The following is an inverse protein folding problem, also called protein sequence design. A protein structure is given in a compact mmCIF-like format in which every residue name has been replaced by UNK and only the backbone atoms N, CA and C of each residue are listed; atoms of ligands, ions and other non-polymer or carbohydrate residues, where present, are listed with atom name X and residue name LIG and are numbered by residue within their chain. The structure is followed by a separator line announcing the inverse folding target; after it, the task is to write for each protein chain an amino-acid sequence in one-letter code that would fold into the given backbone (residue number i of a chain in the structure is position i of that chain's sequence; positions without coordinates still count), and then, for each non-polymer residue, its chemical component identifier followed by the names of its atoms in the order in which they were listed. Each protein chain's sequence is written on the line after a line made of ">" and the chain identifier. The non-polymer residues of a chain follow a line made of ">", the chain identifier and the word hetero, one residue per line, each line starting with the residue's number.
data_IF_660652459661
#
_entry.id   IF_660652459661
#
_cell.length_a   1.000
_cell.length_b   1.000
_cell.length_c   1.000
_cell.angle_alpha   90.00
_cell.angle_beta   90.00
_cell.angle_gamma   90.00
#
_symmetry.space_group_name_H-M   'P 1'
#
loop_
_entity.id
_entity.type
_entity.pdbx_description
1 polymer ?
#
# COMPACT_ATOMS: atom_id res chain seq x y z
N UNK A 1 0.67 10.53 21.63
CA UNK A 1 1.23 11.82 21.57
C UNK A 1 1.31 12.70 22.70
N UNK A 2 1.82 14.12 22.79
CA UNK A 2 1.84 14.87 23.34
C UNK A 2 0.30 15.01 23.70
N UNK A 3 0.20 16.26 24.55
CA UNK A 3 -1.35 17.25 24.73
C UNK A 3 -0.50 18.06 23.33
N UNK A 4 -0.08 18.97 23.34
CA UNK A 4 0.09 19.55 22.65
C UNK A 4 0.19 19.41 20.86
N UNK A 5 0.62 17.88 20.79
CA UNK A 5 0.64 17.73 19.91
C UNK A 5 -0.86 17.00 19.11
N UNK A 6 -1.57 16.73 20.06
CA UNK A 6 -3.00 16.28 19.75
C UNK A 6 -4.00 17.66 19.22
N UNK A 7 -3.56 18.73 20.27
CA UNK A 7 -4.36 19.88 19.60
C UNK A 7 -3.64 20.33 18.42
N UNK A 8 -2.84 20.48 18.19
CA UNK A 8 -2.11 20.43 16.70
C UNK A 8 -2.56 19.65 15.65
N UNK A 9 -2.74 18.12 15.87
CA UNK A 9 -3.39 17.19 15.05
C UNK A 9 -4.63 17.77 15.16
N UNK A 10 -5.70 18.04 15.63
CA UNK A 10 -7.26 17.98 16.03
C UNK A 10 -7.04 19.10 14.79
N UNK A 11 -6.74 20.45 15.49
CA UNK A 11 -6.83 21.63 15.21
C UNK A 11 -6.26 21.44 13.39
N UNK A 12 -5.45 20.92 13.00
CA UNK A 12 -4.92 21.52 11.59
C UNK A 12 -6.19 19.78 10.83
N UNK A 13 -6.45 18.95 11.69
CA UNK A 13 -8.12 18.41 10.98
C UNK A 13 -9.07 19.35 10.43
N UNK A 14 -9.36 20.22 11.42
CA UNK A 14 -10.44 20.71 11.54
C UNK A 14 -10.18 22.25 10.57
N UNK A 15 -8.65 22.53 9.35
CA UNK A 15 -8.13 23.34 8.84
C UNK A 15 -7.70 24.64 9.81
N UNK A 16 -7.72 24.61 10.77
CA UNK A 16 -7.31 25.84 11.04
C UNK A 16 -5.36 26.30 11.13
N UNK A 17 -5.64 27.46 11.24
CA UNK A 17 -4.05 28.22 10.85
C UNK A 17 -3.19 27.80 11.84
N UNK A 18 -2.34 27.23 11.74
CA UNK A 18 -1.26 26.65 12.93
C UNK A 18 -0.53 28.46 13.62
N UNK A 19 -0.89 29.50 13.48
CA UNK A 19 -0.58 30.45 14.69
C UNK A 19 -1.67 30.44 15.46
N UNK A 20 -2.72 30.92 14.43
CA UNK A 20 -4.38 30.26 15.62
C UNK A 20 -4.62 29.38 16.24
N UNK A 21 -3.70 28.13 15.93
CA UNK A 21 -3.93 26.89 17.19
C UNK A 21 -2.81 27.07 18.34
N UNK A 22 -2.06 27.75 17.87
CA UNK A 22 -0.79 27.96 19.12
C UNK A 22 -1.11 28.90 19.91
N UNK A 23 -1.91 30.07 19.57
CA UNK A 23 -2.67 30.87 20.32
C UNK A 23 -3.64 30.40 21.16
N UNK A 24 -4.37 29.35 20.48
CA UNK A 24 -5.37 28.84 21.15
C UNK A 24 -4.94 27.77 22.24
N UNK A 25 -4.30 26.98 22.03
CA UNK A 25 -3.33 26.00 22.91
C UNK A 25 -2.74 27.08 24.33
N UNK A 26 -2.38 27.74 24.27
CA UNK A 26 -2.13 28.45 25.58
C UNK A 26 -3.19 29.21 25.88
N UNK A 27 -4.36 29.59 25.66
CA UNK A 27 -5.34 29.91 26.11
C UNK A 27 -6.15 28.39 26.85
N UNK A 28 -6.20 27.52 26.51
CA UNK A 28 -6.63 26.47 26.72
C UNK A 28 -5.66 25.86 28.51
N UNK A 29 -4.64 25.64 27.95
CA UNK A 29 -3.83 25.32 28.94
C UNK A 29 -4.05 26.18 30.71
N UNK A 30 -4.26 27.46 30.16
CA UNK A 30 -4.57 28.35 31.60
C UNK A 30 -6.08 27.95 32.07
N UNK A 31 -7.29 28.01 30.68
CA UNK A 31 -8.58 28.02 30.83
C UNK A 31 -8.70 26.23 31.93
N UNK A 32 -8.43 25.21 31.62
CA UNK A 32 -8.42 23.95 32.24
C UNK A 32 -7.36 23.45 32.98
N UNK A 33 -6.61 24.36 33.81
CA UNK A 33 -5.35 24.03 33.91
C UNK A 33 -4.79 22.98 33.76
N UNK A 34 -4.82 22.50 32.36
CA UNK A 34 -3.98 20.98 31.85
C UNK A 34 -2.33 21.51 31.84
N UNK A 35 -1.86 20.45 32.81
CA UNK A 35 -0.37 20.11 32.70
C UNK A 35 0.34 20.79 31.35
N UNK A 36 1.28 21.89 31.90
CA UNK A 36 2.28 22.14 30.50
C UNK A 36 3.41 21.48 30.20
N UNK A 37 3.33 20.74 29.23
CA UNK A 37 4.42 20.04 28.80
C UNK A 37 4.35 19.45 27.52
N UNK A 38 5.49 18.16 27.52
CA UNK A 38 5.45 17.17 27.00
C UNK A 38 4.55 15.65 27.09
N UNK A 39 3.79 16.48 27.67
CA UNK A 39 3.16 14.46 29.12
C UNK A 39 2.41 13.95 27.70
N UNK A 40 2.36 12.92 27.91
CA UNK A 40 2.04 11.63 26.81
C UNK A 40 0.07 11.68 27.41
N UNK A 41 -0.70 12.32 26.27
CA UNK A 41 -2.29 11.19 26.62
C UNK A 41 -2.32 10.28 27.89
N UNK A 42 -1.55 9.16 26.91
CA UNK A 42 -1.47 8.10 28.21
C UNK A 42 -0.78 8.14 29.56
N UNK A 43 -0.49 9.33 29.79
CA UNK A 43 -0.06 8.79 30.94
C UNK A 43 -0.86 10.12 31.77
N UNK A 44 -1.83 10.82 30.96
CA UNK A 44 -3.44 11.80 31.73
C UNK A 44 -4.48 10.61 32.77
N UNK A 45 -4.31 11.48 33.70
CA UNK A 45 -5.84 10.83 34.69
C UNK A 45 -7.12 10.79 33.50
N UNK A 46 -7.97 10.34 34.05
CA UNK A 46 -9.22 10.49 33.62
C UNK A 46 -9.76 11.60 33.27
N UNK A 47 -9.90 12.14 34.44
CA UNK A 47 -10.30 13.79 34.65
C UNK A 47 -9.59 14.68 33.49
N UNK A 48 -8.47 14.74 33.57
CA UNK A 48 -7.30 15.25 32.38
C UNK A 48 -7.67 14.87 30.83
N UNK A 49 -8.42 13.36 30.72
CA UNK A 49 -8.59 12.90 29.21
C UNK A 49 -9.80 14.07 29.08
N UNK A 50 -10.71 14.00 29.75
CA UNK A 50 -12.34 14.94 29.63
C UNK A 50 -11.86 15.78 29.49
N UNK A 51 -11.34 16.81 30.05
CA UNK A 51 -10.54 18.67 29.80
C UNK A 51 -10.21 18.31 28.55
N UNK A 52 -9.22 17.82 28.28
CA UNK A 52 -8.45 17.64 26.62
C UNK A 52 -9.71 17.34 25.95
N UNK A 53 -10.17 16.38 25.95
CA UNK A 53 -11.42 16.24 25.07
C UNK A 53 -12.27 17.88 24.66
N UNK A 54 -12.74 18.45 25.87
CA UNK A 54 -14.08 19.65 25.91
C UNK A 54 -12.58 20.46 25.33
N UNK A 55 -11.47 20.78 25.74
CA UNK A 55 -10.66 21.30 24.86
C UNK A 55 -10.50 20.92 23.85
N UNK A 56 -10.53 20.10 22.85
CA UNK A 56 -10.69 19.75 21.64
C UNK A 56 -11.70 20.14 20.72
N UNK A 57 -13.14 20.07 21.69
CA UNK A 57 -14.44 20.39 21.11
C UNK A 57 -14.74 21.87 21.00
N UNK A 58 -14.01 22.86 21.88
CA UNK A 58 -14.02 24.11 21.85
C UNK A 58 -13.10 24.63 21.01
N UNK A 59 -11.86 24.24 20.65
CA UNK A 59 -10.85 24.39 19.83
C UNK A 59 -10.71 25.57 18.35
N UNK A 60 -12.04 25.02 17.97
CA UNK A 60 -12.58 25.68 16.98
C UNK A 60 -13.70 26.54 16.89
N UNK A 61 -14.11 26.85 17.79
CA UNK A 61 -15.19 28.09 18.02
C UNK A 61 -16.30 27.86 17.39
N UNK A 62 -17.03 26.54 17.77
CA UNK A 62 -18.22 25.93 17.13
C UNK A 62 -19.61 27.09 17.10
N UNK A 63 -20.74 26.97 16.64
CA UNK A 63 -21.82 27.76 16.69
C UNK A 63 -22.43 27.12 17.87
N UNK A 64 -22.68 25.81 17.46
CA UNK A 64 -23.66 24.88 18.47
C UNK A 64 -22.38 23.49 19.23
N UNK A 65 -22.58 23.82 20.28
CA UNK A 65 -21.32 22.81 21.07
C UNK A 65 -22.60 21.95 21.70
N UNK A 66 -22.30 20.34 21.47
CA UNK A 66 -22.59 19.39 22.18
C UNK A 66 -21.87 18.68 23.32
N UNK A 67 -22.25 18.60 24.61
CA UNK A 67 -21.33 17.68 25.32
C UNK A 67 -22.02 16.69 26.34
N UNK A 68 -21.40 15.51 26.49
CA UNK A 68 -22.32 14.61 27.23
C UNK A 68 -21.29 14.86 28.64
N UNK A 69 -21.85 15.14 29.64
CA UNK A 69 -21.52 15.23 31.03
C UNK A 69 -20.04 16.05 31.40
N UNK A 70 -19.69 17.33 30.63
CA UNK A 70 -18.86 17.85 30.45
C UNK A 70 -18.07 18.21 31.83
N UNK A 71 -18.63 18.42 33.23
CA UNK A 71 -17.90 18.66 34.53
C UNK A 71 -17.93 17.19 35.09
N UNK A 72 -18.21 16.32 34.82
CA UNK A 72 -18.02 14.66 35.36
C UNK A 72 -17.01 14.23 35.67
N UNK A 73 -16.84 14.19 36.93
CA UNK A 73 -15.03 13.88 37.56
C UNK A 73 -13.53 15.20 37.42
N UNK A 74 -14.26 16.04 37.22
CA UNK A 74 -13.65 17.49 37.04
C UNK A 74 -12.98 17.91 38.25
N UNK A 75 -12.41 18.23 38.50
CA UNK A 75 -12.17 19.26 39.90
C UNK A 75 -13.03 20.44 40.20
N UNK A 76 -13.15 21.02 41.18
CA UNK A 76 -14.10 21.69 41.35
C UNK A 76 -13.89 23.59 40.99
N UNK A 77 -12.55 23.70 40.82
CA UNK A 77 -11.67 24.88 40.24
C UNK A 77 -12.11 24.72 38.87
N UNK A 78 -11.60 24.14 37.95
CA UNK A 78 -12.05 23.59 36.75
C UNK A 78 -12.96 23.54 36.45
N UNK A 79 -14.30 22.84 37.00
CA UNK A 79 -15.55 22.87 36.86
C UNK A 79 -16.14 24.15 36.71
N UNK A 80 -15.55 25.15 37.70
CA UNK A 80 -16.11 26.89 37.69
C UNK A 80 -15.75 27.48 36.56
N UNK A 81 -14.43 27.08 36.00
CA UNK A 81 -14.09 27.99 35.12
C UNK A 81 -14.51 27.23 33.69
N UNK A 82 -14.97 26.21 33.52
CA UNK A 82 -15.78 25.52 32.40
C UNK A 82 -16.70 26.05 32.07
N UNK A 83 -17.94 26.31 33.35
CA UNK A 83 -18.87 26.71 33.89
C UNK A 83 -18.82 28.47 32.76
N UNK A 84 -18.01 28.95 33.43
CA UNK A 84 -17.85 30.23 32.93
C UNK A 84 -17.43 30.80 31.22
N UNK A 85 -16.91 29.73 31.04
CA UNK A 85 -16.47 29.49 29.97
C UNK A 85 -17.56 29.40 28.72
N UNK A 86 -18.90 28.67 29.23
CA UNK A 86 -19.64 28.27 28.35
C UNK A 86 -20.87 29.10 28.44
N UNK A 87 -21.04 29.89 29.67
CA UNK A 87 -22.10 31.12 29.90
C UNK A 87 -21.23 32.45 28.85
N UNK A 88 -19.45 32.33 28.62
CA UNK A 88 -19.13 33.28 27.97
C UNK A 88 -19.57 33.27 26.52
N UNK A 89 -19.54 31.86 26.10
CA UNK A 89 -19.71 31.47 24.48
C UNK A 89 -21.33 31.53 24.34
N UNK A 90 -22.06 31.25 25.03
CA UNK A 90 -23.39 31.86 24.94
C UNK A 90 -23.84 32.89 24.95
N UNK A 91 -23.31 34.31 25.59
CA UNK A 91 -23.37 35.27 25.55
C UNK A 91 -22.76 35.94 23.92
N UNK A 92 -21.91 35.06 23.43
CA UNK A 92 -21.35 35.52 21.84
C UNK A 92 -22.13 34.69 20.96
N UNK A 93 -23.43 34.22 21.13
CA UNK A 93 -24.36 33.76 20.14
C UNK A 93 -24.05 31.93 19.68
N UNK A 94 -23.24 31.71 20.72
CA UNK A 94 -22.93 30.24 20.66
C UNK A 94 -23.79 29.21 21.12
N UNK A 95 -24.82 28.58 20.64
CA UNK A 95 -25.81 27.18 21.70
C UNK A 95 -24.77 26.33 22.19
N UNK A 96 -25.56 26.14 23.33
CA UNK A 96 -24.93 25.15 23.72
C UNK A 96 -26.16 24.08 24.66
N UNK A 97 -25.78 23.01 24.33
CA UNK A 97 -26.67 21.71 24.34
C UNK A 97 -25.79 20.42 25.61
N UNK A 98 -26.03 20.32 27.13
CA UNK A 98 -25.48 19.64 28.21
C UNK A 98 -26.42 18.62 28.46
N UNK A 99 -25.74 17.38 28.60
CA UNK A 99 -26.20 16.21 29.28
C UNK A 99 -25.16 16.29 30.95
N UNK A 100 -26.49 16.80 32.04
CA UNK A 100 -25.53 16.41 33.40
C UNK A 100 -26.44 16.00 34.51
N UNK A 101 -25.80 15.13 35.30
CA UNK A 101 -26.48 14.06 36.67
C UNK A 101 -26.85 15.56 37.79
N UNK A 102 -25.69 16.26 37.84
CA UNK A 102 -25.46 17.51 38.69
C UNK A 102 -26.99 18.33 38.44
N UNK A 103 -27.83 18.63 39.30
CA UNK A 103 -29.08 19.67 39.57
C UNK A 103 -28.74 21.12 40.10
N UNK A 104 -26.82 21.16 40.40
CA UNK A 104 -26.33 22.26 40.50
C UNK A 104 -25.88 23.42 39.15
N UNK A 105 -25.53 21.63 38.46
CA UNK A 105 -25.44 22.54 37.01
C UNK A 105 -26.49 22.71 36.28
N UNK A 106 -27.77 21.84 36.35
CA UNK A 106 -28.95 21.88 35.40
C UNK A 106 -29.22 22.89 36.03
N UNK A 107 -29.54 23.81 36.98
CA UNK A 107 -30.01 24.96 38.18
C UNK A 107 -29.40 26.18 37.10
N UNK A 108 -27.86 26.10 36.27
CA UNK A 108 -27.68 26.99 36.07
C UNK A 108 -28.13 27.53 34.46
N UNK A 109 -28.68 26.50 33.90
CA UNK A 109 -28.64 26.43 32.53
C UNK A 109 -29.98 26.96 32.25
N UNK A 110 -30.34 27.81 31.05
CA UNK A 110 -31.01 28.87 30.45
C UNK A 110 -32.37 28.17 30.48
N UNK A 111 -32.74 26.81 30.15
CA UNK A 111 -34.11 25.77 29.66
C UNK A 111 -33.19 24.27 30.24
N UNK A 112 -34.17 23.69 31.28
CA UNK A 112 -33.73 22.48 31.19
C UNK A 112 -34.60 21.44 30.81
N UNK A 113 -34.02 20.15 30.03
CA UNK A 113 -35.35 19.16 30.18
C UNK A 113 -34.75 17.96 30.78
N UNK A 114 -35.68 17.24 31.40
CA UNK A 114 -35.94 16.12 32.43
C UNK A 114 -36.20 14.69 31.64
N UNK A 115 -35.00 13.82 31.41
CA UNK A 115 -35.34 12.55 30.53
C UNK A 115 -35.64 11.73 31.47
N UNK A 116 -36.60 10.32 31.01
CA UNK A 116 -36.37 9.11 32.19
C UNK A 116 -37.31 8.45 31.14
N UNK A 117 -36.27 6.92 31.41
CA UNK A 117 -36.83 5.84 30.03
C UNK A 117 -36.92 6.36 28.87
N UNK A 118 -36.51 7.13 28.17
CA UNK A 118 -36.53 7.68 26.66
C UNK A 118 -37.56 8.81 26.40
N UNK A 119 -38.68 9.03 27.68
CA UNK A 119 -38.82 10.10 27.58
C UNK A 119 -39.30 11.73 28.26
N UNK A 120 -39.48 12.49 27.61
CA UNK A 120 -39.33 14.13 28.55
C UNK A 120 -40.12 14.16 29.47
N UNK A 121 -40.18 14.11 30.73
CA UNK A 121 -41.17 14.27 31.67
C UNK A 121 -41.34 15.65 32.08
N UNK A 122 -40.46 16.79 31.70
CA UNK A 122 -40.86 18.30 31.84
C UNK A 122 -39.36 18.72 30.92
N UNK A 123 -39.90 20.12 30.26
CA UNK A 123 -39.21 20.84 29.79
C UNK A 123 -39.20 22.98 30.05
N UNK A 124 -38.66 23.40 30.30
CA UNK A 124 -38.80 24.60 30.90
C UNK A 124 -37.77 25.21 31.52
N UNK A 125 -37.82 26.71 32.00
CA UNK A 125 -36.41 27.18 32.25
C UNK A 125 -36.72 26.59 34.45
N UNK A 126 -35.39 26.46 34.77
CA UNK A 126 -35.40 25.68 35.84
C UNK A 126 -36.62 26.88 36.85
N UNK A 127 -36.49 27.96 36.77
CA UNK A 127 -37.22 29.00 37.81
C UNK A 127 -38.93 28.61 37.51
N UNK A 128 -38.79 28.65 35.95
CA UNK A 128 -40.59 28.31 35.79
C UNK A 128 -40.85 26.89 36.08
N UNK A 129 -40.74 26.00 36.16
CA UNK A 129 -40.64 24.31 36.28
C UNK A 129 -40.72 24.74 37.99
N UNK A 130 -40.17 24.68 38.95
CA UNK A 130 -40.09 24.96 40.09
C UNK A 130 -41.31 26.15 40.86
N UNK A 131 -41.89 26.80 39.81
CA UNK A 131 -42.73 27.50 40.03
C UNK A 131 -44.31 26.86 40.07
N UNK A 132 -43.97 25.94 38.85
CA UNK A 132 -45.49 25.51 38.21
C UNK A 132 -45.54 24.31 38.81
N UNK A 133 -44.85 23.58 39.37
CA UNK A 133 -45.00 22.31 40.61
C UNK A 133 -44.73 23.14 42.13
N UNK A 134 -44.53 24.37 42.65
CA UNK A 134 -44.84 24.49 43.82
C UNK A 134 -43.84 23.98 44.54
N UNK A 135 -42.44 23.92 44.08
CA UNK A 135 -41.87 23.24 44.80
C UNK A 135 -40.48 24.58 45.25
N UNK A 136 -39.45 24.12 46.12
CA UNK A 136 -38.63 24.69 46.42
C UNK A 136 -37.64 25.08 46.15
N UNK A 137 -36.86 23.96 45.34
CA UNK A 137 -35.59 23.81 45.20
C UNK A 137 -35.92 22.61 43.32
N UNK A 138 -35.05 22.95 42.88
CA UNK A 138 -34.62 21.94 42.13
C UNK A 138 -34.48 20.44 42.07
N UNK A 139 -34.19 20.01 43.41
CA UNK A 139 -34.09 18.99 44.05
C UNK A 139 -34.96 17.99 44.72
N UNK A 140 -35.78 19.14 45.15
CA UNK A 140 -37.07 18.80 45.22
C UNK A 140 -38.00 18.07 44.22
N UNK A 141 -38.55 19.27 43.25
CA UNK A 141 -39.08 19.29 42.18
C UNK A 141 -38.62 17.76 41.94
N UNK A 142 -36.84 17.07 41.31
CA UNK A 142 -36.57 16.55 40.55
C UNK A 142 -36.93 15.00 41.77
N UNK A 143 -36.92 14.75 42.89
CA UNK A 143 -37.70 13.95 43.61
C UNK A 143 -39.31 13.67 43.67
N UNK A 144 -39.86 15.04 43.53
CA UNK A 144 -41.37 14.33 43.57
C UNK A 144 -42.02 14.00 42.35
N UNK A 145 -41.26 14.45 41.08
CA UNK A 145 -40.93 13.63 39.78
C UNK A 145 -40.96 12.11 39.81
N UNK A 146 -39.69 11.76 40.21
CA UNK A 146 -39.55 10.54 40.41
C UNK A 146 -40.01 9.76 41.13
N UNK A 147 -40.76 10.20 42.47
CA UNK A 147 -41.69 9.15 42.99
C UNK A 147 -43.14 9.18 42.44
N UNK A 148 -43.64 10.32 41.88
CA UNK A 148 -45.00 10.64 41.21
C UNK A 148 -45.47 9.36 40.24
N UNK A 149 -44.14 9.60 39.13
CA UNK A 149 -44.14 8.70 37.95
C UNK A 149 -44.24 7.29 38.76
N UNK A 150 -43.26 6.90 39.45
CA UNK A 150 -43.35 5.61 40.14
C UNK A 150 -45.27 4.79 40.87
N UNK A 151 -45.43 5.81 41.35
CA UNK A 151 -46.86 5.53 41.86
C UNK A 151 -47.76 5.06 40.92
N UNK A 152 -47.53 6.03 39.28
CA UNK A 152 -48.33 6.08 38.67
C UNK A 152 -48.07 4.87 37.53
N UNK A 153 -46.81 4.36 37.23
CA UNK A 153 -46.39 2.96 36.71
C UNK A 153 -46.80 2.07 37.28
N UNK A 154 -46.76 1.68 38.85
CA UNK A 154 -47.44 0.15 39.87
C UNK A 154 -48.84 0.86 39.68
N UNK A 155 -49.75 1.74 39.18
CA UNK A 155 -51.13 2.18 38.96
C UNK A 155 -51.74 1.24 37.51
N UNK A 156 -50.69 1.60 36.44
CA UNK A 156 -50.78 1.49 35.27
C UNK A 156 -49.94 0.21 34.28
N UNK A 157 -49.56 -0.85 34.78
CA UNK A 157 -48.84 -2.27 34.99
C UNK A 157 -50.70 -2.96 34.71
N UNK A 158 -51.84 -2.51 35.03
CA UNK A 158 -52.91 -3.63 35.10
C UNK A 158 -53.80 -3.01 33.88
N UNK A 159 -53.64 -1.83 32.83
CA UNK A 159 -54.40 -1.69 31.43
C UNK A 159 -53.23 -1.11 30.85
N UNK A 160 -53.50 -1.91 30.07
CA UNK A 160 -53.48 -1.55 28.40
C UNK A 160 -52.49 -0.63 28.32
N UNK A 161 -51.34 -1.15 27.24
CA UNK A 161 -51.08 -0.09 26.21
C UNK A 161 -52.17 0.58 25.13
N UNK A 162 -52.07 1.65 25.79
CA UNK A 162 -52.24 2.81 24.62
C UNK A 162 -51.38 3.91 23.88
N UNK A 163 -51.63 4.18 22.72
CA UNK A 163 -50.47 5.13 21.83
C UNK A 163 -50.85 6.26 22.59
N UNK A 164 -49.80 7.05 22.34
CA UNK A 164 -49.44 8.37 22.28
C UNK A 164 -48.70 8.91 20.68
N UNK A 165 -49.42 9.94 20.12
CA UNK A 165 -49.25 10.11 18.65
C UNK A 165 -47.54 9.79 17.80
N UNK A 166 -47.71 9.02 17.30
CA UNK A 166 -46.27 8.92 16.16
C UNK A 166 -46.22 9.93 15.84
N UNK A 167 -45.42 11.30 16.44
CA UNK A 167 -44.36 12.23 15.43
C UNK A 167 -44.39 11.35 13.94
N UNK A 168 -45.16 11.73 12.95
CA UNK A 168 -44.81 11.63 11.76
C UNK A 168 -43.22 11.92 11.32
N UNK A 169 -42.25 10.61 11.89
CA UNK A 169 -40.82 11.06 11.52
C UNK A 169 -41.09 10.19 9.91
N UNK A 170 -40.93 11.11 8.86
CA UNK A 170 -40.57 10.64 7.52
C UNK A 170 -39.92 9.55 7.12
N UNK A 171 -39.82 8.62 7.03
CA UNK A 171 -38.96 7.64 6.64
C UNK A 171 -37.74 8.29 6.50
N UNK A 172 -36.95 8.21 7.36
CA UNK A 172 -34.73 8.47 6.95
C UNK A 172 -35.02 7.30 5.63
N UNK A 173 -34.08 7.28 4.73
CA UNK A 173 -33.94 6.52 3.35
C UNK A 173 -33.13 5.17 4.23
N UNK A 174 -34.24 3.86 3.73
CA UNK A 174 -33.74 2.60 4.02
C UNK A 174 -31.56 2.77 4.71
N UNK A 175 -31.31 1.94 5.96
CA UNK A 175 -29.78 1.50 5.77
C UNK A 175 -29.50 0.81 4.80
N UNK A 176 -28.45 1.08 3.89
CA UNK A 176 -27.30 -0.03 3.39
C UNK A 176 -26.36 -0.37 4.53
N UNK A 177 -26.37 -1.85 4.15
CA UNK A 177 -25.46 -2.87 4.96
C UNK A 177 -24.42 -2.12 5.56
N UNK A 178 -23.39 -0.95 5.85
CA UNK A 178 -22.06 -0.71 6.26
C UNK A 178 -22.80 0.73 7.40
N UNK A 179 -23.48 0.44 8.51
CA UNK A 179 -23.90 1.73 9.30
C UNK A 179 -22.96 3.23 9.58
N UNK A 180 -23.42 3.65 8.47
CA UNK A 180 -22.16 5.26 8.62
C UNK A 180 -23.14 5.57 7.81
N UNK A 181 -24.16 7.18 9.13
CA UNK A 181 -24.64 8.20 8.68
C UNK A 181 -23.71 9.49 7.37
N UNK A 182 -24.24 9.53 6.43
CA UNK A 182 -24.37 10.13 5.42
C UNK A 182 -25.07 11.47 5.76
N UNK A 183 -24.81 12.89 5.88
CA UNK A 183 -25.16 13.98 5.87
C UNK A 183 -25.44 14.85 4.66
N UNK A 184 -26.64 14.28 3.48
CA UNK A 184 -26.30 15.21 2.47
C UNK A 184 -25.98 16.61 2.68
N UNK A 185 -25.33 17.63 2.24
CA UNK A 185 -25.45 18.81 1.75
C UNK A 185 -26.15 19.35 0.91
N UNK A 186 -27.14 20.35 1.41
CA UNK A 186 -28.65 20.84 0.44
C UNK A 186 -27.66 21.32 -0.86
N UNK A 187 -28.20 20.96 -1.82
CA UNK A 187 -27.81 21.52 -3.59
C UNK A 187 -28.03 23.20 -3.19
N UNK A 188 -26.99 23.21 -3.91
CA UNK A 188 -27.06 24.94 -4.10
C UNK A 188 -27.70 25.54 -4.93
N UNK A 189 -28.49 27.01 -4.30
CA UNK A 189 -29.87 27.30 -4.78
C UNK A 189 -28.55 28.35 -6.38
N UNK A 190 -29.84 28.02 -7.33
CA UNK A 190 -29.03 28.10 -8.64
C UNK A 190 -29.13 29.97 -8.84
N UNK A 191 -28.13 30.76 -8.52
CA UNK A 191 -28.01 32.19 -8.94
C UNK A 191 -27.74 31.80 -10.70
N UNK A 192 -28.66 32.14 -11.58
CA UNK A 192 -28.69 32.65 -13.05
C UNK A 192 -27.53 33.57 -13.39
N UNK A 193 -26.22 33.10 -13.73
CA UNK A 193 -25.93 34.02 -14.36
C UNK A 193 -25.49 34.07 -16.02
N UNK A 194 -26.27 34.38 -16.49
CA UNK A 194 -25.96 34.33 -18.16
C UNK A 194 -25.01 34.90 -18.66
N UNK A 195 -24.61 34.56 -19.65
CA UNK A 195 -23.60 34.97 -20.60
C UNK A 195 -22.34 34.52 -21.20
N UNK A 196 -22.38 33.72 -22.15
CA UNK A 196 -21.22 33.89 -23.32
C UNK A 196 -19.94 33.45 -22.95
N UNK A 197 -19.73 32.25 -24.34
CA UNK A 197 -18.29 32.37 -25.13
C UNK A 197 -18.00 30.41 -25.06
N UNK A 198 -18.64 30.22 -26.25
CA UNK A 198 -17.77 29.08 -27.41
C UNK A 198 -16.49 28.71 -26.90
N UNK A 199 -16.44 27.51 -26.01
CA UNK A 199 -15.42 26.30 -26.68
C UNK A 199 -15.79 24.85 -26.49
N UNK A 200 -16.09 24.35 -27.22
CA UNK A 200 -16.47 22.64 -27.36
C UNK A 200 -15.68 22.51 -28.24
N UNK A 201 -14.53 21.13 -27.64
CA UNK A 201 -14.34 19.91 -28.46
C UNK A 201 -12.58 19.92 -27.97
N UNK A 202 -12.12 20.15 -26.41
CA UNK A 202 -11.13 19.42 -26.00
C UNK A 202 -10.65 18.53 -24.62
N UNK A 203 -12.65 18.53 -24.34
CA UNK A 203 -12.34 18.60 -22.30
C UNK A 203 -12.71 16.95 -22.28
N UNK A 204 -12.71 16.02 -23.37
CA UNK A 204 -13.62 14.91 -22.82
C UNK A 204 -12.36 13.94 -21.67
N UNK A 205 -11.10 13.84 -21.87
CA UNK A 205 -10.31 13.46 -20.78
C UNK A 205 -10.26 13.82 -19.30
N UNK A 206 -10.67 15.27 -19.35
CA UNK A 206 -10.00 15.73 -18.40
C UNK A 206 -11.07 15.73 -17.29
N UNK A 207 -12.74 15.10 -17.24
CA UNK A 207 -13.81 15.04 -17.11
C UNK A 207 -13.40 13.66 -16.29
N UNK A 208 -12.80 13.13 -16.37
CA UNK A 208 -12.77 11.57 -15.31
C UNK A 208 -11.83 12.07 -14.65
N UNK A 209 -10.60 13.38 -15.08
CA UNK A 209 -9.58 13.07 -13.49
C UNK A 209 -9.93 14.30 -12.99
N UNK A 210 -11.21 15.25 -13.00
CA UNK A 210 -11.69 15.90 -12.17
C UNK A 210 -12.67 15.00 -11.25
N UNK A 211 -13.29 14.24 -11.54
CA UNK A 211 -13.68 13.05 -10.78
C UNK A 211 -13.21 12.36 -10.00
N UNK A 212 -11.84 11.57 -10.30
CA UNK A 212 -10.87 11.34 -9.38
C UNK A 212 -10.15 11.82 -7.97
N UNK A 213 -9.95 13.67 -8.58
CA UNK A 213 -9.44 14.72 -8.02
C UNK A 213 -10.68 14.72 -7.09
N UNK A 214 -12.18 14.78 -6.95
CA UNK A 214 -13.45 15.12 -5.85
C UNK A 214 -12.82 13.44 -5.52
N UNK A 215 -12.47 12.29 -5.57
CA UNK A 215 -12.46 11.36 -4.04
C UNK A 215 -11.15 11.74 -3.70
N UNK A 216 -10.05 12.39 -3.91
CA UNK A 216 -8.87 12.30 -3.41
C UNK A 216 -9.36 13.43 -2.31
N UNK A 217 -9.04 12.90 -1.13
CA UNK A 217 -8.90 13.21 0.71
C UNK A 217 -7.92 14.54 0.43
N UNK A 218 -8.92 15.55 1.16
CA UNK A 218 -8.44 17.24 1.21
C UNK A 218 -6.97 16.68 1.43
N UNK A 219 -6.08 17.28 0.41
CA UNK A 219 -4.34 16.80 1.13
C UNK A 219 -4.15 17.86 2.13
N UNK A 220 -4.89 18.68 2.94
CA UNK A 220 -4.50 19.61 4.03
C UNK A 220 -4.62 18.36 5.00
N UNK A 221 -5.76 17.66 5.05
CA UNK A 221 -5.97 16.22 6.03
C UNK A 221 -4.95 15.38 5.75
N UNK A 222 -4.86 15.18 4.70
CA UNK A 222 -4.41 13.91 4.11
C UNK A 222 -2.21 14.06 4.70
N UNK A 223 -2.06 15.52 4.70
CA UNK A 223 -0.84 15.81 5.59
C UNK A 223 -0.78 16.14 6.86
N UNK A 224 -1.64 15.90 7.21
CA UNK A 224 -2.17 16.01 8.92
C UNK A 224 -2.29 14.52 9.55
N UNK A 225 -2.83 13.52 8.73
CA UNK A 225 -2.56 12.16 8.88
C UNK A 225 -1.40 11.69 9.14
N UNK A 226 -0.60 11.67 7.46
CA UNK A 226 0.87 11.46 7.58
C UNK A 226 1.39 12.63 8.64
N UNK A 227 1.30 13.42 9.29
CA UNK A 227 2.19 14.08 10.06
C UNK A 227 2.17 13.27 11.32
N UNK A 228 1.12 12.77 11.72
CA UNK A 228 0.85 12.00 13.01
C UNK A 228 1.49 10.75 12.73
N UNK A 229 1.42 9.63 11.49
CA UNK A 229 1.77 8.58 11.96
C UNK A 229 3.51 8.81 11.74
N UNK A 230 3.63 9.65 10.94
CA UNK A 230 5.03 10.47 10.88
C UNK A 230 5.58 9.94 12.52
N UNK A 231 5.26 10.80 13.47
CA UNK A 231 5.61 11.45 14.36
C UNK A 231 5.70 9.97 15.29
N UNK A 232 4.28 9.46 15.23
CA UNK A 232 4.17 8.15 15.88
C UNK A 232 5.55 7.08 15.45
N UNK A 233 5.97 6.80 14.52
CA UNK A 233 7.40 6.35 13.35
C UNK A 233 8.16 6.73 14.21
N UNK A 234 8.70 7.89 14.31
CA UNK A 234 10.33 8.56 14.75
C UNK A 234 9.95 8.18 16.25
N UNK A 235 9.22 7.84 16.92
CA UNK A 235 9.37 7.52 18.20
C UNK A 235 9.35 5.88 18.49
N UNK A 236 9.15 5.35 17.39
CA UNK A 236 9.48 4.02 17.83
C UNK A 236 10.61 3.40 16.70
N UNK A 237 11.68 3.28 17.46
CA UNK A 237 12.88 2.65 17.08
C UNK A 237 12.79 1.45 16.29
N UNK A 238 11.84 0.22 16.97
CA UNK A 238 11.32 -0.85 16.25
C UNK A 238 10.92 -0.85 15.08
N UNK A 239 10.00 0.34 15.00
CA UNK A 239 9.61 0.56 13.33
C UNK A 239 10.31 1.00 12.11
N UNK A 240 11.18 1.88 12.93
CA UNK A 240 12.12 2.80 11.76
C UNK A 240 13.01 1.91 11.83
N UNK A 241 13.73 0.98 12.31
CA UNK A 241 14.68 -0.26 12.22
C UNK A 241 13.84 -1.29 11.12
N UNK A 242 12.60 -1.39 11.28
CA UNK A 242 12.11 -2.15 10.42
C UNK A 242 12.01 -2.16 9.14
N UNK A 243 11.77 -0.42 8.71
CA UNK A 243 11.42 -0.04 7.80
C UNK A 243 12.71 -0.20 6.66
N UNK A 244 13.74 -0.07 7.25
CA UNK A 244 14.80 -0.41 6.57
C UNK A 244 15.41 -1.60 6.64
N UNK A 245 15.50 -2.65 7.60
CA UNK A 245 16.33 -4.04 7.56
C UNK A 245 14.90 -4.76 6.61
N UNK A 246 13.89 -4.68 6.83
CA UNK A 246 12.82 -5.70 5.86
C UNK A 246 13.15 -5.58 4.19
N UNK A 247 13.62 -4.69 3.51
CA UNK A 247 13.82 -4.57 2.42
C UNK A 247 15.19 -5.24 1.86
N UNK A 248 15.93 -4.28 3.01
CA UNK A 248 17.76 -4.84 2.85
C UNK A 248 17.33 -6.48 3.09
N UNK A 249 16.71 -7.38 3.77
CA UNK A 249 16.94 -8.65 3.87
C UNK A 249 16.01 -9.02 2.86
N UNK A 250 14.89 -8.72 2.22
CA UNK A 250 14.10 -9.44 1.18
C UNK A 250 15.34 -9.25 0.02
N UNK A 251 16.05 -7.93 -0.70
CA UNK A 251 17.21 -8.02 -1.43
C UNK A 251 18.00 -8.71 -1.14
N UNK A 252 19.06 -9.14 -0.10
CA UNK A 252 19.75 -9.94 0.21
C UNK A 252 18.93 -11.46 0.15
N UNK A 253 17.94 -11.83 0.71
CA UNK A 253 17.25 -13.09 0.71
C UNK A 253 16.80 -13.73 -1.13
N UNK A 254 16.96 -12.73 -1.99
CA UNK A 254 16.52 -12.33 -3.40
C UNK A 254 17.55 -12.92 -4.09
N UNK A 255 18.68 -12.07 -3.25
CA UNK A 255 20.30 -12.33 -4.09
C UNK A 255 20.53 -13.51 -3.85
N UNK A 256 20.34 -14.33 -2.56
CA UNK A 256 20.76 -15.63 -2.24
C UNK A 256 19.84 -16.84 -3.18
N UNK A 257 18.63 -16.16 -3.25
CA UNK A 257 17.73 -17.41 -4.15
C UNK A 257 18.27 -17.31 -5.87
N UNK A 258 18.43 -16.35 -6.38
CA UNK A 258 18.88 -16.18 -7.57
C UNK A 258 20.44 -16.90 -8.47
N UNK A 259 20.36 -17.19 -7.09
CA UNK A 259 22.19 -17.94 -7.65
C UNK A 259 23.07 -16.51 -8.22
N UNK A 260 24.35 -17.21 -8.32
CA UNK A 260 25.62 -16.48 -8.85
C UNK A 260 25.53 -17.10 -10.39
N UNK A 261 26.41 -16.86 -11.06
CA UNK A 261 26.32 -16.67 -12.98
C UNK A 261 26.71 -18.18 -12.35
N UNK A 262 26.43 -19.51 -13.41
CA UNK A 262 26.93 -20.19 -13.85
C UNK A 262 27.92 -20.82 -14.77
N UNK A 263 28.55 -21.53 -13.35
CA UNK A 263 29.83 -21.69 -13.69
C UNK A 263 30.44 -23.13 -13.94
N UNK A 264 31.77 -23.73 -14.91
CA UNK A 264 31.95 -25.15 -14.45
C UNK A 264 30.94 -26.21 -15.32
N UNK A 265 30.07 -25.64 -16.28
CA UNK A 265 28.99 -26.54 -16.44
C UNK A 265 29.92 -27.45 -17.48
N UNK A 266 29.60 -28.89 -17.02
CA UNK A 266 30.63 -30.07 -17.86
C UNK A 266 29.79 -30.16 -19.31
N UNK A 267 30.20 -30.11 -20.47
CA UNK A 267 29.39 -30.33 -21.82
C UNK A 267 30.47 -31.64 -22.34
N UNK A 268 29.46 -33.03 -22.67
CA UNK A 268 30.38 -33.77 -23.37
C UNK A 268 30.43 -33.40 -24.94
N UNK A 269 31.46 -33.44 -25.99
CA UNK A 269 31.59 -33.43 -27.20
C UNK A 269 32.01 -34.89 -27.38
N UNK A 270 31.32 -35.25 -28.83
CA UNK A 270 31.03 -36.30 -29.54
C UNK A 270 31.92 -35.61 -31.16
N UNK A 271 33.04 -35.96 -31.27
CA UNK A 271 33.62 -35.29 -32.63
C UNK A 271 33.59 -36.67 -33.35
N UNK A 272 32.99 -36.36 -34.57
CA UNK A 272 33.30 -37.57 -35.72
C UNK A 272 33.95 -37.07 -36.39
N UNK A 273 34.65 -35.78 -36.97
CA UNK A 273 35.14 -35.39 -36.95
C UNK A 273 36.77 -35.64 -37.29
N UNK A 274 36.91 -35.36 -35.66
CA UNK A 274 38.80 -35.63 -35.50
C UNK A 274 38.88 -36.36 -34.11
N UNK A 275 39.76 -37.08 -33.80
CA UNK A 275 39.69 -37.34 -32.62
C UNK A 275 40.72 -36.38 -31.50
N UNK A 276 40.94 -36.30 -30.36
CA UNK A 276 41.59 -35.51 -29.02
C UNK A 276 43.03 -36.06 -29.62
N UNK A 277 43.39 -36.72 -30.27
CA UNK A 277 45.29 -36.55 -30.89
C UNK A 277 44.83 -35.89 -31.53
N UNK A 278 44.25 -36.21 -33.30
CA UNK A 278 44.46 -35.02 -34.29
C UNK A 278 44.31 -33.66 -33.81
N UNK A 279 43.20 -33.28 -33.13
CA UNK A 279 43.10 -32.05 -32.45
C UNK A 279 44.07 -31.51 -31.85
N UNK A 280 45.36 -32.11 -31.61
CA UNK A 280 46.57 -31.67 -30.82
C UNK A 280 47.66 -31.50 -31.48
N UNK A 281 47.87 -32.32 -32.69
CA UNK A 281 48.66 -32.40 -33.66
C UNK A 281 48.19 -31.67 -35.03
N UNK A 282 46.96 -31.35 -35.25
CA UNK A 282 46.34 -30.76 -35.94
C UNK A 282 45.32 -30.00 -36.07
N UNK A 283 45.05 -28.92 -35.17
CA UNK A 283 44.25 -27.57 -34.73
C UNK A 283 43.99 -26.92 -36.06
N UNK A 284 44.88 -26.61 -36.60
CA UNK A 284 44.15 -25.81 -37.71
C UNK A 284 43.78 -26.12 -38.97
N UNK A 285 43.61 -27.48 -39.15
CA UNK A 285 43.34 -27.98 -40.59
C UNK A 285 41.47 -28.52 -40.03
N UNK A 286 41.22 -28.57 -38.91
CA UNK A 286 40.13 -29.07 -38.09
C UNK A 286 39.25 -27.79 -37.67
N UNK A 287 37.95 -27.69 -38.70
CA UNK A 287 36.99 -26.49 -38.12
C UNK A 287 36.50 -26.75 -36.59
N UNK A 288 36.54 -27.68 -36.69
CA UNK A 288 36.23 -28.80 -34.95
C UNK A 288 37.08 -28.16 -34.10
N UNK A 289 37.69 -28.50 -34.46
CA UNK A 289 39.42 -28.56 -33.13
C UNK A 289 38.73 -26.86 -32.93
N UNK A 290 39.08 -25.84 -33.51
CA UNK A 290 39.01 -24.40 -33.72
C UNK A 290 38.15 -23.51 -32.90
N UNK A 291 37.02 -24.21 -33.67
CA UNK A 291 35.49 -23.83 -32.67
C UNK A 291 35.82 -24.27 -30.89
N UNK A 292 35.88 -25.47 -30.79
CA UNK A 292 36.56 -25.90 -29.58
C UNK A 292 37.31 -25.34 -28.57
N UNK A 293 38.21 -25.04 -29.20
CA UNK A 293 39.27 -24.01 -28.79
C UNK A 293 38.95 -22.61 -28.40
N UNK A 294 37.66 -22.08 -29.19
CA UNK A 294 37.50 -20.80 -28.82
C UNK A 294 36.24 -21.00 -27.89
N UNK A 295 35.71 -21.92 -27.26
CA UNK A 295 34.67 -22.28 -26.14
C UNK A 295 35.35 -21.70 -25.04
N UNK A 296 34.56 -21.02 -24.21
CA UNK A 296 35.34 -20.00 -23.02
C UNK A 296 34.89 -21.40 -21.40
N UNK A 297 35.82 -21.55 -21.14
CA UNK A 297 36.34 -22.45 -20.04
C UNK A 297 36.19 -22.61 -18.72
N UNK A 298 35.66 -21.05 -18.76
CA UNK A 298 35.19 -20.71 -17.80
C UNK A 298 33.75 -20.85 -17.00
N UNK A 299 33.00 -20.84 -18.28
CA UNK A 299 31.70 -21.12 -18.13
C UNK A 299 31.20 -22.82 -18.44
N UNK A 300 32.24 -23.27 -19.52
CA UNK A 300 31.92 -24.73 -20.16
C UNK A 300 33.09 -25.36 -20.06
N UNK A 301 33.18 -26.71 -19.65
CA UNK A 301 34.48 -27.76 -19.54
C UNK A 301 33.93 -28.83 -20.13
N UNK A 302 34.64 -28.42 -21.51
CA UNK A 302 34.44 -29.89 -22.53
C UNK A 302 35.01 -31.20 -21.77
N UNK A 303 34.32 -32.60 -22.11
CA UNK A 303 34.85 -33.59 -21.65
C UNK A 303 34.48 -34.38 -23.42
N UNK A 304 35.66 -35.33 -23.45
CA UNK A 304 35.54 -35.91 -25.05
C UNK A 304 34.70 -36.82 -24.46
N UNK A 305 34.05 -37.81 -25.82
CA UNK A 305 33.82 -39.29 -26.15
C UNK A 305 33.88 -39.22 -26.89
N UNK A 306 34.59 -41.11 -27.75
CA UNK A 306 33.90 -41.28 -28.61
C UNK A 306 33.02 -41.78 -29.04
N UNK A 307 32.13 -42.11 -28.44
CA UNK A 307 30.73 -42.73 -29.55
C UNK A 307 29.49 -42.10 -28.42
N UNK A 308 28.57 -41.63 -29.13
CA UNK A 308 27.27 -41.04 -28.56
C UNK A 308 26.76 -41.49 -27.22
N UNK A 309 26.47 -42.97 -27.77
CA UNK A 309 25.84 -44.31 -26.67
C UNK A 309 26.78 -43.84 -24.99
N UNK A 310 28.06 -43.69 -24.72
CA UNK A 310 28.70 -43.52 -23.59
C UNK A 310 28.08 -41.83 -23.29
N UNK A 311 28.50 -40.77 -24.17
CA UNK A 311 28.03 -39.55 -23.79
C UNK A 311 26.42 -39.40 -23.37
N UNK A 312 25.73 -40.20 -23.79
CA UNK A 312 24.23 -40.31 -23.54
C UNK A 312 24.13 -40.79 -22.10
N UNK A 313 24.63 -41.89 -22.21
CA UNK A 313 24.64 -42.79 -20.36
C UNK A 313 24.99 -41.06 -19.47
N UNK A 314 26.58 -40.59 -19.43
CA UNK A 314 26.68 -40.08 -18.74
C UNK A 314 26.10 -38.80 -18.64
N UNK A 315 25.14 -38.02 -19.62
CA UNK A 315 24.29 -37.53 -19.37
C UNK A 315 23.25 -37.67 -19.02
N UNK A 316 22.52 -38.67 -19.10
CA UNK A 316 21.02 -39.38 -18.20
C UNK A 316 21.50 -39.39 -16.62
N UNK A 317 22.74 -39.70 -16.72
CA UNK A 317 23.02 -39.89 -15.13
C UNK A 317 24.01 -38.81 -14.34
N UNK A 318 23.41 -37.86 -14.85
CA UNK A 318 23.66 -35.90 -14.32
C UNK A 318 25.38 -35.51 -14.56
N UNK A 319 26.06 -36.56 -15.24
CA UNK A 319 27.61 -36.43 -14.85
C UNK A 319 27.93 -34.75 -16.19
N UNK A 320 27.16 -35.19 -16.82
CA UNK A 320 27.79 -33.68 -18.26
C UNK A 320 25.88 -33.06 -18.42
N UNK A 321 25.76 -32.19 -18.38
CA UNK A 321 25.01 -30.94 -18.39
C UNK A 321 24.01 -31.05 -20.22
N UNK A 322 25.26 -30.96 -21.31
CA UNK A 322 24.62 -31.15 -22.23
C UNK A 322 25.46 -31.90 -23.41
N UNK A 323 24.74 -32.31 -24.42
CA UNK A 323 26.11 -32.98 -25.36
C UNK A 323 26.25 -32.01 -26.45
N UNK A 324 27.53 -31.94 -27.35
CA UNK A 324 27.85 -31.46 -28.60
C UNK A 324 28.46 -32.74 -29.89
N UNK A 325 27.43 -32.36 -30.69
CA UNK A 325 27.91 -33.85 -31.69
C UNK A 325 28.36 -32.93 -32.94
N UNK A 326 29.31 -33.49 -33.14
CA UNK A 326 30.12 -32.76 -34.62
C UNK A 326 29.83 -33.87 -35.69
N UNK A 327 29.62 -33.66 -36.51
CA UNK A 327 29.45 -34.44 -37.84
C UNK A 327 30.62 -34.97 -38.74
N UNK A 328 30.74 -35.35 -39.14
CA UNK A 328 32.02 -36.12 -39.84
C UNK A 328 32.93 -34.97 -41.34
N UNK A 329 31.72 -34.40 -41.83
CA UNK A 329 31.98 -33.39 -42.94
C UNK A 329 32.19 -32.30 -42.84
N UNK A 330 32.04 -31.77 -41.43
CA UNK A 330 32.15 -29.90 -40.64
C UNK A 330 32.71 -29.31 -41.49
N UNK A 331 34.17 -29.52 -41.20
CA UNK A 331 35.58 -28.70 -42.59
C UNK A 331 35.12 -28.29 -43.80
N UNK A 332 34.55 -29.78 -44.53
CA UNK A 332 34.51 -30.06 -45.94
C UNK A 332 33.47 -29.28 -46.40
N UNK A 333 32.38 -29.19 -45.45
CA UNK A 333 31.20 -28.32 -45.74
C UNK A 333 31.23 -27.02 -45.43
N UNK A 334 31.94 -26.58 -44.70
CA UNK A 334 32.08 -24.70 -44.56
C UNK A 334 32.53 -24.08 -45.40
N UNK A 335 34.02 -24.87 -45.49
CA UNK A 335 35.56 -24.57 -46.71
C UNK A 335 34.52 -24.56 -47.58
N UNK A 336 33.28 -25.34 -48.33
CA UNK A 336 32.96 -25.22 -49.60
C UNK A 336 32.09 -24.08 -49.38
N UNK A 337 31.10 -24.15 -48.36
CA UNK A 337 30.11 -23.05 -48.21
C UNK A 337 30.91 -21.12 -48.48
N UNK A 338 31.89 -21.63 -47.99
CA UNK A 338 33.28 -20.39 -47.85
C UNK A 338 33.71 -20.06 -49.11
N UNK A 339 34.01 -21.20 -50.12
CA UNK A 339 34.27 -20.95 -51.44
C UNK A 339 32.86 -20.70 -52.03
N UNK A 340 32.11 -21.47 -52.03
CA UNK A 340 30.49 -20.98 -52.91
C UNK A 340 30.31 -19.19 -52.92
N UNK A 341 30.34 -19.00 -51.20
CA UNK A 341 29.90 -17.24 -51.32
C UNK A 341 31.00 -16.29 -52.16
N UNK A 342 32.35 -16.34 -52.07
CA UNK A 342 33.31 -16.27 -52.30
C UNK A 342 33.21 -16.27 -54.53
N UNK A 343 32.70 -17.15 -54.69
CA UNK A 343 32.50 -17.56 -55.98
C UNK A 343 31.11 -17.00 -56.57
N UNK A 344 30.31 -16.49 -55.53
CA UNK A 344 29.08 -16.42 -55.94
C UNK A 344 28.24 -17.59 -56.89
N UNK A 345 28.71 -18.94 -56.74
CA UNK A 345 28.02 -20.46 -57.32
C UNK A 345 26.98 -20.77 -55.94
N UNK A 346 25.87 -21.52 -56.59
CA UNK A 346 24.89 -22.08 -55.62
C UNK A 346 24.92 -23.49 -55.72
N UNK A 347 26.10 -24.55 -55.21
CA UNK A 347 25.71 -25.85 -55.19
C UNK A 347 25.27 -26.11 -54.15
N UNK A 348 23.82 -27.15 -54.34
CA UNK A 348 22.84 -27.60 -53.33
C UNK A 348 23.37 -29.10 -53.38
N UNK A 349 24.30 -28.61 -52.07
CA UNK A 349 24.76 -30.45 -51.77
C UNK A 349 23.44 -30.68 -50.22
N UNK A 350 23.02 -31.87 -49.85
CA UNK A 350 22.22 -32.02 -48.97
C UNK A 350 22.77 -31.88 -47.67
N UNK A 351 22.76 -30.97 -46.92
CA UNK A 351 23.08 -30.06 -45.64
C UNK A 351 22.86 -30.52 -44.46
N UNK A 352 22.72 -32.33 -44.16
CA UNK A 352 22.52 -32.82 -43.12
C UNK A 352 23.54 -33.61 -42.48
N UNK A 353 24.11 -33.89 -43.36
CA UNK A 353 25.36 -34.75 -42.63
C UNK A 353 26.60 -34.08 -42.08
N UNK A 354 26.91 -32.32 -42.52
CA UNK A 354 27.70 -31.22 -41.84
C UNK A 354 26.62 -30.18 -40.38
N UNK A 355 26.49 -30.56 -39.96
CA UNK A 355 26.12 -29.88 -38.33
C UNK A 355 26.45 -30.48 -37.19
N UNK A 356 26.69 -28.82 -36.31
CA UNK A 356 27.04 -28.95 -35.13
C UNK A 356 25.65 -29.17 -34.51
N UNK A 357 25.27 -30.15 -33.91
CA UNK A 357 24.02 -30.39 -33.03
C UNK A 357 24.37 -30.55 -31.54
N UNK A 358 23.85 -29.42 -30.48
CA UNK A 358 23.75 -29.25 -29.38
C UNK A 358 22.48 -29.65 -28.99
N UNK A 359 22.84 -30.93 -28.00
CA UNK A 359 21.75 -31.62 -27.14
C UNK A 359 21.20 -31.18 -25.66
N UNK A 360 20.78 -30.08 -25.72
CA UNK A 360 20.52 -29.77 -24.18
C UNK A 360 19.77 -30.17 -23.06
N UNK A 361 19.56 -30.27 -22.31
CA UNK A 361 18.73 -30.75 -20.94
C UNK A 361 17.76 -28.85 -20.79
N UNK A 362 16.90 -29.12 -21.12
CA UNK A 362 15.53 -27.92 -21.03
C UNK A 362 15.07 -27.75 -19.44
N UNK A 363 15.19 -28.51 -18.41
CA UNK A 363 14.41 -28.80 -17.24
C UNK A 363 15.35 -27.81 -16.84
N UNK A 364 16.48 -27.19 -16.37
CA UNK A 364 17.04 -25.48 -16.40
C UNK A 364 17.20 -24.76 -17.31
N UNK A 365 16.04 -24.06 -17.54
CA UNK A 365 16.47 -23.05 -18.54
C UNK A 365 17.62 -21.87 -18.35
N UNK A 366 17.69 -21.60 -17.34
CA UNK A 366 19.27 -20.93 -16.97
C UNK A 366 20.15 -21.21 -17.44
N UNK A 367 20.89 -22.99 -17.23
CA UNK A 367 21.56 -23.51 -17.56
C UNK A 367 21.75 -23.89 -18.97
N UNK A 368 20.33 -24.22 -19.48
CA UNK A 368 20.05 -24.22 -20.90
C UNK A 368 20.80 -23.38 -22.03
N UNK A 369 20.36 -21.76 -21.48
CA UNK A 369 20.19 -21.05 -21.99
C UNK A 369 22.18 -20.42 -22.10
N UNK A 370 23.04 -20.75 -21.01
CA UNK A 370 24.24 -20.18 -20.93
C UNK A 370 25.31 -21.05 -21.24
N UNK A 371 24.61 -22.63 -21.70
CA UNK A 371 25.51 -23.19 -21.99
C UNK A 371 25.73 -22.78 -24.11
N UNK A 372 24.16 -22.42 -24.12
CA UNK A 372 23.58 -22.53 -25.63
C UNK A 372 24.28 -21.21 -26.26
N UNK A 373 24.29 -20.32 -25.35
CA UNK A 373 24.98 -18.97 -26.02
C UNK A 373 26.26 -18.52 -25.61
N UNK A 374 27.05 -19.65 -24.97
CA UNK A 374 28.54 -19.89 -24.95
C UNK A 374 29.16 -20.49 -26.35
N UNK A 375 28.61 -21.82 -26.69
CA UNK A 375 29.01 -22.43 -27.56
C UNK A 375 28.29 -21.42 -29.05
N UNK A 376 27.20 -20.67 -28.73
CA UNK A 376 26.78 -19.92 -29.85
C UNK A 376 28.04 -18.75 -30.17
N UNK A 377 28.60 -18.35 -28.98
CA UNK A 377 29.47 -16.93 -29.44
C UNK A 377 30.61 -17.82 -29.68
N UNK A 378 30.94 -18.84 -29.31
CA UNK A 378 32.72 -19.68 -29.80
C UNK A 378 32.33 -20.18 -31.00
N UNK A 379 31.37 -20.06 -31.54
CA UNK A 379 31.16 -20.75 -32.99
C UNK A 379 31.01 -18.97 -33.89
N UNK A 380 30.54 -17.82 -32.67
CA UNK A 380 30.64 -16.62 -34.13
C UNK A 380 32.01 -16.51 -34.08
N UNK A 381 32.97 -16.35 -32.97
CA UNK A 381 34.59 -15.66 -32.93
C UNK A 381 35.08 -16.42 -33.77
N UNK A 382 34.53 -17.40 -34.06
CA UNK A 382 35.47 -18.38 -34.72
C UNK A 382 35.08 -17.66 -36.43
N UNK A 383 33.97 -17.72 -36.50
CA UNK A 383 33.80 -16.98 -38.18
C UNK A 383 33.67 -15.68 -38.08
N UNK A 384 33.98 -14.89 -36.94
CA UNK A 384 34.63 -13.70 -37.12
C UNK A 384 36.40 -14.36 -37.27
N UNK A 385 36.72 -14.23 -37.19
CA UNK A 385 38.25 -14.95 -37.11
C UNK A 385 38.43 -15.00 -38.62
N UNK A 386 37.59 -15.88 -39.17
CA UNK A 386 37.77 -16.95 -40.82
C UNK A 386 37.29 -15.78 -41.96
N UNK A 387 36.74 -14.73 -41.21
CA UNK A 387 35.64 -13.72 -42.27
C UNK A 387 36.69 -12.60 -42.02
N UNK A 388 37.64 -12.50 -40.88
CA UNK A 388 38.75 -10.79 -41.48
C UNK A 388 39.94 -11.45 -42.41
N UNK A 389 39.98 -12.51 -42.55
CA UNK A 389 40.79 -13.04 -43.75
C UNK A 389 40.48 -12.76 -45.07
N UNK A 390 38.91 -12.40 -45.26
CA UNK A 390 38.32 -12.72 -46.39
C UNK A 390 37.29 -11.60 -46.51
N UNK A 391 36.29 -10.88 -47.99
CA UNK A 391 35.56 -10.19 -48.14
C UNK A 391 34.10 -10.92 -48.23
N UNK A 392 33.72 -11.67 -46.87
CA UNK A 392 32.86 -12.61 -46.88
C UNK A 392 32.07 -11.73 -45.42
N UNK A 393 31.07 -11.18 -45.52
CA UNK A 393 30.16 -10.86 -44.67
C UNK A 393 29.17 -12.17 -43.72
N UNK A 394 29.13 -12.16 -42.55
CA UNK A 394 28.63 -12.68 -41.35
C UNK A 394 27.27 -13.25 -41.79
N UNK A 395 26.47 -12.28 -42.21
CA UNK A 395 25.16 -12.84 -42.53
C UNK A 395 24.58 -13.67 -43.61
N UNK A 396 25.87 -14.05 -44.38
CA UNK A 396 25.89 -15.39 -45.46
C UNK A 396 26.09 -16.62 -45.58
N UNK A 397 27.20 -16.77 -43.97
CA UNK A 397 27.09 -18.18 -44.09
C UNK A 397 26.43 -19.10 -43.02
N UNK A 398 25.26 -19.30 -43.36
CA UNK A 398 24.18 -19.93 -42.77
C UNK A 398 24.88 -20.30 -41.24
N UNK A 399 23.94 -20.30 -40.25
CA UNK A 399 24.42 -20.95 -39.01
C UNK A 399 24.55 -22.28 -38.66
N UNK A 400 25.78 -22.74 -38.35
CA UNK A 400 25.90 -24.45 -38.71
C UNK A 400 25.33 -24.98 -37.22
N UNK A 401 24.91 -24.35 -36.02
CA UNK A 401 24.68 -24.94 -35.26
C UNK A 401 23.46 -25.23 -34.74
N UNK A 402 22.72 -26.56 -34.52
CA UNK A 402 21.44 -26.54 -34.30
C UNK A 402 21.13 -27.39 -33.10
N UNK A 403 20.05 -26.56 -32.15
CA UNK A 403 20.33 -26.72 -30.83
C UNK A 403 18.38 -27.87 -31.22
N UNK A 404 19.03 -28.74 -29.87
CA UNK A 404 17.85 -30.11 -29.84
C UNK A 404 17.72 -30.45 -28.73
N UNK A 405 16.11 -30.74 -28.32
CA UNK A 405 16.35 -31.25 -27.09
C UNK A 405 16.72 -32.51 -26.67
N UNK A 406 17.35 -33.20 -25.72
CA UNK A 406 17.89 -34.17 -25.62
C UNK A 406 16.32 -35.35 -25.31
N UNK A 407 16.89 -36.64 -25.80
CA UNK A 407 15.37 -37.43 -25.19
C UNK A 407 15.61 -37.62 -24.25
N UNK A 408 14.22 -37.66 -23.42
CA UNK A 408 14.11 -38.12 -22.32
C UNK A 408 14.59 -39.82 -22.07
N UNK A 409 14.85 -40.20 -20.73
CA UNK A 409 14.65 -41.45 -20.24
C UNK A 409 13.81 -41.69 -20.45
N UNK A 410 13.46 -43.35 -21.04
CA UNK A 410 12.26 -43.44 -21.38
C UNK A 410 12.23 -44.97 -19.84
#
# INVERSE_FOLDING_TARGET
>A
MTINETFKYYGRMLQLKSKYINERISYLHDLLALPVGKSLISQCNDSEKRQISFAIAILHEPELLLLDEPCQGVDPVARTNIWEHLTSLVKKGVTVFLTTQNLSEANKADRLGVLRSGYLLMEGSPFELIADYRETSLESLYTSIYSFRIRKNMITEKKSIHEHPRVKIERLPATGSDGFLYIEEPDDIELKKNKRGKWKSFSTKFSYLKRFLKILPNCKRLGTLLYRDCLLTFRSYLSLLAIFLVPLALVVLFSLTVGGHPANLKVGVVNYEATDEMCRLAAEVYVSCQVLGQIDKDVVKTVTYEKYDVALRDALNMKISAILLIGEKLTQQLLRTMADIVTNRIFRENPSTAQLILQIDMTNRVVASAIEHTIKRAVEKYLEKATNDSRVHNATIGYPLRVRQRPAAS
#
